data_IF_248681870253
#
_entry.id   IF_248681870253
#
_cell.length_a   1.000
_cell.length_b   1.000
_cell.length_c   1.000
_cell.angle_alpha   90.00
_cell.angle_beta   90.00
_cell.angle_gamma   90.00
#
_symmetry.space_group_name_H-M   'P 1'
#
loop_
_entity.id
_entity.type
_entity.pdbx_description
1 polymer ?
#
# COMPACT_ATOMS: atom_id res chain seq x y z
N UNK A 1 18.68 17.45 -3.52
CA UNK A 1 18.23 16.42 -2.50
C UNK A 1 17.42 15.23 -3.25
N UNK A 2 16.97 14.22 -3.22
CA UNK A 2 15.83 13.37 -4.07
C UNK A 2 15.06 13.40 -2.97
N UNK A 3 14.21 13.46 -3.86
CA UNK A 3 12.49 12.71 -2.84
C UNK A 3 12.70 11.24 -2.53
N UNK A 4 12.21 10.88 -1.83
CA UNK A 4 12.07 9.36 -1.13
C UNK A 4 10.82 8.93 -1.64
N UNK A 5 10.61 8.30 -2.84
CA UNK A 5 9.64 7.43 -3.31
C UNK A 5 8.92 6.29 -2.45
N UNK A 6 7.77 6.72 -1.78
CA UNK A 6 6.50 5.56 -0.76
C UNK A 6 5.41 4.72 -1.56
N UNK A 7 5.89 3.56 -1.61
CA UNK A 7 4.03 2.73 -1.64
C UNK A 7 3.84 2.39 -0.25
N UNK A 8 2.25 3.07 -0.59
CA UNK A 8 1.37 2.89 0.60
C UNK A 8 0.36 1.49 0.52
N UNK A 9 1.05 1.07 1.74
CA UNK A 9 0.45 -0.18 1.77
C UNK A 9 -1.19 -0.50 2.20
N UNK A 10 -2.45 -1.33 1.64
CA UNK A 10 -3.22 -1.19 2.36
C UNK A 10 -3.75 -0.81 3.66
N UNK A 11 -2.98 -1.31 5.00
CA UNK A 11 -2.80 -0.73 6.17
C UNK A 11 -3.04 0.49 6.18
N UNK A 12 -2.38 1.35 5.55
CA UNK A 12 -2.22 2.65 5.55
C UNK A 12 -3.74 3.17 5.04
N UNK A 13 -4.39 3.30 3.84
CA UNK A 13 -5.76 3.94 3.65
C UNK A 13 -6.37 3.05 4.88
N UNK A 14 -6.68 1.84 5.25
CA UNK A 14 -8.12 1.03 6.11
C UNK A 14 -7.39 2.04 7.29
N UNK A 15 -6.75 2.63 7.71
CA UNK A 15 -6.47 3.35 9.15
C UNK A 15 -6.77 4.86 8.96
N UNK A 16 -6.40 5.63 7.51
CA UNK A 16 -6.65 6.95 7.66
C UNK A 16 -8.05 6.99 7.03
N UNK A 17 -8.95 5.91 6.35
CA UNK A 17 -10.17 6.38 6.10
C UNK A 17 -11.03 5.45 7.33
N UNK A 18 -10.36 4.88 8.52
CA UNK A 18 -11.67 4.30 9.11
C UNK A 18 -11.51 5.38 10.64
N UNK A 19 -10.35 5.25 11.09
CA UNK A 19 -9.46 6.09 12.18
C UNK A 19 -10.55 7.43 12.78
N UNK A 20 -10.95 7.72 13.79
CA UNK A 20 -11.76 9.02 14.12
C UNK A 20 -10.60 9.69 15.26
N UNK A 21 -9.36 9.12 15.16
CA UNK A 21 -8.51 9.70 16.15
C UNK A 21 -8.14 10.54 15.57
N UNK A 22 -8.28 12.35 15.98
CA UNK A 22 -7.52 13.59 15.19
C UNK A 22 -5.66 12.90 14.91
N UNK A 23 -5.17 12.82 16.42
CA UNK A 23 -3.92 12.88 16.18
C UNK A 23 -3.65 11.95 15.66
N UNK A 24 -3.93 10.34 15.16
CA UNK A 24 -3.83 9.72 14.85
C UNK A 24 -3.76 9.86 13.04
N UNK A 25 -4.50 10.75 12.85
CA UNK A 25 -5.06 10.87 11.10
C UNK A 25 -3.57 12.36 11.12
N UNK A 26 -3.07 13.13 12.33
CA UNK A 26 -2.11 14.04 12.03
C UNK A 26 -0.93 13.15 11.39
N UNK A 27 -0.78 12.28 12.46
CA UNK A 27 0.53 11.50 12.29
C UNK A 27 0.49 10.43 10.51
N UNK A 28 -0.85 9.97 10.78
CA UNK A 28 -0.52 9.21 9.15
C UNK A 28 -0.41 10.39 7.92
N UNK A 29 -1.10 11.56 7.87
CA UNK A 29 -0.94 12.13 6.88
C UNK A 29 0.78 13.16 6.89
N UNK A 30 1.04 12.96 7.88
CA UNK A 30 2.80 13.00 7.80
C UNK A 30 3.70 12.36 7.06
N UNK A 31 3.04 11.82 7.31
CA UNK A 31 3.46 10.10 5.98
C UNK A 31 3.90 10.38 4.62
N UNK A 32 2.75 11.38 3.86
CA UNK A 32 2.33 11.52 2.90
C UNK A 32 3.57 12.46 2.18
N UNK A 33 4.29 12.15 1.15
CA UNK A 33 5.34 13.09 0.53
C UNK A 33 4.81 13.53 -0.75
N UNK A 34 5.12 13.99 -1.31
CA UNK A 34 5.01 15.12 -2.64
C UNK A 34 4.45 13.72 -3.58
N UNK A 35 3.28 14.25 -4.05
CA UNK A 35 2.01 13.54 -4.93
C UNK A 35 2.95 12.31 -6.37
N UNK A 36 3.81 13.03 -6.84
CA UNK A 36 4.59 12.22 -7.79
C UNK A 36 5.09 11.30 -7.31
N UNK A 37 5.61 11.17 -6.30
CA UNK A 37 6.30 9.91 -5.32
C UNK A 37 5.76 9.17 -4.26
N UNK A 38 4.20 9.34 -4.66
CA UNK A 38 3.47 8.63 -3.66
C UNK A 38 2.92 7.34 -4.74
N UNK A 39 3.08 5.92 -4.33
CA UNK A 39 2.89 5.06 -4.89
C UNK A 39 1.73 3.89 -4.40
N UNK A 40 0.95 3.38 -5.25
CA UNK A 40 -0.64 1.99 -4.31
C UNK A 40 -0.15 1.26 -5.70
N UNK A 41 -0.22 -0.19 -4.88
CA UNK A 41 -0.03 -1.69 -5.57
C UNK A 41 -1.31 -1.38 -6.51
N UNK A 42 -1.79 -2.09 -7.54
CA UNK A 42 -3.21 -2.75 -7.65
C UNK A 42 -3.74 -3.17 -6.62
N UNK A 43 -2.85 -4.46 -5.92
CA UNK A 43 -3.35 -5.52 -5.20
C UNK A 43 -3.66 -4.41 -4.00
N UNK A 44 -3.07 -3.78 -3.63
CA UNK A 44 -3.75 -3.02 -2.29
C UNK A 44 -4.91 -2.26 -2.56
N UNK A 45 -5.51 -2.04 -3.90
CA UNK A 45 -6.77 -1.51 -4.81
C UNK A 45 -7.63 -2.56 -3.74
N UNK A 46 -7.32 -3.63 -4.84
CA UNK A 46 -7.91 -5.41 -4.40
C UNK A 46 -8.44 -5.04 -2.74
N UNK A 47 -7.45 -5.26 -2.34
CA UNK A 47 -7.67 -5.50 -0.88
C UNK A 47 -8.59 -4.56 -0.39
N UNK A 48 -8.45 -3.05 -0.44
CA UNK A 48 -9.02 -1.72 0.40
C UNK A 48 -10.49 -2.10 -0.39
N UNK A 49 -10.77 -2.23 -1.67
CA UNK A 49 -12.14 -2.38 -2.03
C UNK A 49 -12.79 -3.30 -1.40
N UNK A 50 -12.65 -4.89 -1.61
CA UNK A 50 -12.78 -6.16 -0.69
C UNK A 50 -13.38 -5.81 0.97
N UNK A 51 -12.17 -5.23 1.70
CA UNK A 51 -12.51 -4.79 3.23
C UNK A 51 -14.49 -4.26 3.20
N UNK A 52 -13.99 -2.81 2.24
CA UNK A 52 -14.39 -2.05 2.32
C UNK A 52 -15.86 -2.52 1.91
N UNK A 53 -16.39 -3.18 1.21
CA UNK A 53 -17.31 -3.91 0.42
C UNK A 53 -18.01 -4.68 1.56
N UNK A 54 -17.32 -5.53 2.12
CA UNK A 54 -17.52 -6.39 3.53
C UNK A 54 -18.14 -5.51 4.77
N UNK A 55 -17.53 -4.36 5.20
CA UNK A 55 -18.03 -3.40 6.09
C UNK A 55 -18.86 -2.56 5.81
N UNK A 56 -18.72 -1.84 4.87
CA UNK A 56 -19.68 -1.35 4.94
C UNK A 56 -20.50 -0.66 3.23
N UNK A 57 -20.49 -1.52 2.54
CA UNK A 57 -21.03 -2.18 1.50
C UNK A 57 -20.15 -0.98 0.03
N UNK A 58 -21.07 -1.15 -1.15
CA UNK A 58 -20.28 -1.24 -2.13
C UNK A 58 -20.07 0.42 -2.46
N UNK A 59 -20.74 1.48 -2.23
CA UNK A 59 -20.51 2.64 -2.57
C UNK A 59 -19.32 3.20 -1.62
N UNK A 60 -19.10 2.96 -0.38
CA UNK A 60 -17.86 3.35 0.29
C UNK A 60 -16.69 2.47 -0.30
N UNK A 61 -17.00 1.16 -1.03
CA UNK A 61 -15.34 0.81 -1.46
C UNK A 61 -15.57 1.58 -2.66
N UNK A 62 -16.11 1.79 -3.23
CA UNK A 62 -16.04 2.61 -4.75
C UNK A 62 -15.39 3.93 -4.56
N UNK A 63 -15.77 4.81 -3.51
CA UNK A 63 -15.54 6.26 -3.17
C UNK A 63 -13.83 5.91 -2.26
N UNK A 64 -13.49 4.61 -1.50
CA UNK A 64 -12.30 4.80 -1.10
C UNK A 64 -11.02 4.12 -2.28
N UNK A 65 -11.76 3.35 -3.15
CA UNK A 65 -10.71 3.32 -4.33
C UNK A 65 -10.44 4.96 -5.23
N UNK A 66 -11.24 5.38 -5.78
CA UNK A 66 -11.45 6.50 -6.27
C UNK A 66 -10.37 7.52 -5.42
N UNK A 67 -10.91 7.95 -4.26
CA UNK A 67 -9.59 8.81 -3.62
C UNK A 67 -8.11 8.30 -3.04
N UNK A 68 -7.88 7.08 -3.43
CA UNK A 68 -6.59 5.79 -3.43
C UNK A 68 -5.57 6.47 -4.66
N UNK A 69 -6.89 6.36 -6.06
CA UNK A 69 -6.19 6.39 -6.78
C UNK A 69 -5.87 7.62 -7.44
N UNK A 70 -6.86 8.87 -6.78
CA UNK A 70 -6.39 9.99 -7.01
C UNK A 70 -5.19 10.40 -6.37
N UNK A 71 -5.35 10.34 -5.55
CA UNK A 71 -4.21 10.93 -4.47
C UNK A 71 -2.90 9.74 -4.42
N UNK A 72 -2.81 8.64 -5.19
CA UNK A 72 -1.39 8.16 -5.44
C UNK A 72 -1.30 7.62 -6.85
N UNK A 73 0.01 7.40 -7.48
CA UNK A 73 0.10 6.76 -8.84
C UNK A 73 0.05 5.42 -8.89
N UNK A 74 -0.66 4.80 -9.82
CA UNK A 74 -1.25 3.21 -9.25
C UNK A 74 -0.15 2.62 -10.15
N UNK A 75 0.42 1.45 -9.31
CA UNK A 75 1.31 0.51 -10.10
C UNK A 75 0.78 -0.91 -9.99
N UNK A 76 0.54 -1.30 -11.33
CA UNK A 76 0.03 -2.61 -12.01
C UNK A 76 0.52 -3.64 -11.49
N UNK A 77 0.12 -5.19 -10.84
CA UNK A 77 0.80 -5.93 -10.87
C UNK A 77 0.86 -6.35 -12.60
N UNK A 78 2.23 -6.70 -13.22
CA UNK A 78 2.64 -7.12 -14.25
C UNK A 78 3.47 -8.30 -14.19
N UNK A 79 4.07 -9.01 -15.19
CA UNK A 79 4.52 -10.16 -15.23
C UNK A 79 5.86 -10.18 -13.99
N UNK A 80 6.60 -9.18 -14.63
CA UNK A 80 8.45 -8.76 -13.49
C UNK A 80 7.73 -8.63 -11.93
N UNK A 81 6.57 -8.18 -11.85
CA UNK A 81 6.24 -7.75 -9.95
C UNK A 81 5.78 -9.32 -9.83
N UNK A 82 5.12 -9.85 -10.32
CA UNK A 82 4.19 -11.30 -9.95
C UNK A 82 5.38 -11.95 -9.88
N UNK A 83 6.40 -12.41 -10.80
CA UNK A 83 7.76 -13.24 -10.55
C UNK A 83 8.79 -12.88 -9.58
N UNK A 84 9.11 -11.67 -9.39
CA UNK A 84 9.46 -11.05 -7.94
C UNK A 84 9.02 -11.64 -7.15
N UNK A 85 7.69 -11.17 -6.85
CA UNK A 85 6.70 -11.58 -5.71
C UNK A 85 6.82 -13.65 -5.15
N UNK A 86 6.76 -14.30 -6.26
CA UNK A 86 6.74 -15.60 -6.38
C UNK A 86 8.27 -15.75 -5.61
N UNK A 87 9.14 -15.54 -6.09
CA UNK A 87 10.28 -15.63 -5.57
C UNK A 87 10.32 -15.44 -4.18
N UNK A 88 10.43 -13.96 -3.67
CA UNK A 88 10.06 -13.51 -2.23
C UNK A 88 8.91 -14.52 -1.52
N UNK A 89 8.04 -14.88 -2.00
CA UNK A 89 6.98 -15.49 -1.26
C UNK A 89 7.80 -17.32 -0.74
N UNK A 90 8.52 -17.48 -1.71
CA UNK A 90 8.68 -19.15 -1.75
C UNK A 90 10.00 -18.87 -0.89
N UNK A 91 10.72 -17.87 -0.96
CA UNK A 91 12.17 -17.93 -0.03
C UNK A 91 11.95 -17.21 1.74
N UNK A 92 10.83 -16.54 1.69
CA UNK A 92 10.24 -15.74 2.68
C UNK A 92 9.43 -16.28 3.62
N UNK A 93 8.18 -17.30 2.62
CA UNK A 93 6.99 -17.69 3.36
C UNK A 93 6.12 -17.04 3.38
N UNK A 94 5.81 -15.75 2.98
CA UNK A 94 4.61 -14.61 3.33
C UNK A 94 3.54 -14.71 2.18
N UNK A 95 2.65 -14.36 2.59
CA UNK A 95 1.52 -15.02 1.93
C UNK A 95 1.33 -13.73 0.63
N UNK A 96 0.90 -14.25 -0.98
CA UNK A 96 1.16 -13.58 -1.58
C UNK A 96 0.58 -12.21 -2.63
N UNK A 97 -0.11 -11.48 -1.57
CA UNK A 97 -0.76 -9.89 -1.68
C UNK A 97 0.28 -9.33 -0.90
N UNK A 98 0.88 -9.60 0.24
CA UNK A 98 2.07 -9.11 1.12
C UNK A 98 3.49 -9.24 0.14
N UNK A 99 3.88 -10.25 -0.64
CA UNK A 99 5.02 -10.72 -1.09
C UNK A 99 4.54 -9.58 -2.73
N UNK A 100 3.53 -9.40 -3.39
CA UNK A 100 3.01 -8.98 -4.20
C UNK A 100 3.38 -7.15 -4.19
N UNK A 101 2.85 -7.06 -3.00
CA UNK A 101 3.37 -5.33 -2.37
C UNK A 101 4.75 -5.13 -1.99
N UNK A 102 5.25 -6.07 -1.83
CA UNK A 102 7.13 -6.15 -1.66
C UNK A 102 7.56 -6.00 -2.78
N UNK A 103 7.16 -6.69 -3.79
CA UNK A 103 8.06 -6.83 -5.25
C UNK A 103 7.72 -5.28 -5.44
N UNK A 104 5.99 -4.84 -5.87
CA UNK A 104 6.10 -3.78 -6.33
C UNK A 104 7.24 -2.26 -5.66
N UNK A 105 7.79 -2.14 -4.25
CA UNK A 105 8.09 -1.52 -3.55
C UNK A 105 9.54 -1.71 -3.97
N UNK A 106 10.32 -3.23 -4.07
CA UNK A 106 11.36 -3.29 -4.89
C UNK A 106 11.61 -2.50 -6.06
N UNK A 107 11.14 -2.91 -7.19
CA UNK A 107 11.08 -2.61 -8.35
C UNK A 107 10.69 -1.07 -8.62
N UNK A 108 10.07 -0.55 -7.77
CA UNK A 108 9.93 1.30 -7.89
C UNK A 108 10.85 1.87 -7.15
N UNK A 109 12.23 1.30 -6.24
CA UNK A 109 12.78 1.89 -5.42
C UNK A 109 11.76 2.72 -4.41
N UNK A 110 10.83 1.67 -3.91
CA UNK A 110 10.13 2.55 -2.58
C UNK A 110 10.55 2.45 -1.26
N UNK A 111 10.38 3.26 -0.18
CA UNK A 111 10.31 2.55 1.09
C UNK A 111 8.56 2.29 0.89
N UNK A 112 8.51 0.99 1.96
CA UNK A 112 6.91 1.24 2.08
C UNK A 112 6.63 1.64 3.52
N UNK A 113 5.14 2.68 3.79
CA UNK A 113 4.93 2.59 4.66
C UNK A 113 3.62 1.44 4.80
N UNK A 114 3.76 0.79 6.09
CA UNK A 114 3.13 -0.42 6.41
C UNK A 114 3.36 -0.19 8.32
N UNK A 115 2.81 -1.55 8.75
CA UNK A 115 2.79 -1.72 10.00
C UNK A 115 2.89 -3.73 9.86
N UNK A 116 2.80 -4.04 8.71
CA UNK A 116 2.81 -5.15 9.00
C UNK A 116 4.42 -6.19 9.17
N UNK A 117 4.55 -7.20 10.19
CA UNK A 117 5.92 -8.06 10.16
C UNK A 117 6.43 -8.86 9.16
N UNK A 118 5.60 -8.73 8.20
CA UNK A 118 6.32 -9.51 6.51
C UNK A 118 7.21 -8.69 5.90
N UNK A 119 7.19 -7.34 6.00
CA UNK A 119 7.59 -6.00 5.55
C UNK A 119 8.56 -6.50 5.55
N UNK A 120 9.88 -7.35 5.85
CA UNK A 120 11.56 -7.21 6.22
C UNK A 120 12.20 -7.13 5.68
N UNK A 121 11.44 -7.35 3.91
CA UNK A 121 12.71 -7.69 3.00
C UNK A 121 13.02 -6.22 1.90
N UNK A 122 12.22 -5.14 2.66
CA UNK A 122 12.36 -3.87 2.28
C UNK A 122 12.82 -3.07 3.36
N UNK A 123 12.76 -1.92 2.73
CA UNK A 123 12.58 -0.71 3.78
C UNK A 123 11.70 -0.11 4.10
N UNK A 124 11.18 -0.43 5.55
CA UNK A 124 9.59 0.08 6.01
C UNK A 124 9.53 0.96 6.87
N UNK A 125 8.09 2.00 6.98
CA UNK A 125 8.35 3.03 7.88
C UNK A 125 6.94 2.76 8.50
N UNK A 126 6.55 2.32 9.64
CA UNK A 126 5.84 2.14 10.51
C UNK A 126 4.84 3.51 10.91
N UNK A 127 3.42 3.08 10.67
CA UNK A 127 2.23 4.02 11.06
C UNK A 127 1.59 4.45 12.08
#
# INVERSE_FOLDING_TARGET
>A
MTQINRLYDTRYFWEIYTTQDPDRITRLRSLLVERRHRFVSSITLYELYRLSIANEGKDVAELRCLLAKKDMQVVSVDSGIAEEAARISYQSRIPMADALIIATAKISGAECITDDPHFTSVKTRWI
#
